data_IF_315556297260
#
_entry.id   IF_315556297260
#
_cell.length_a   1.000
_cell.length_b   1.000
_cell.length_c   1.000
_cell.angle_alpha   90.00
_cell.angle_beta   90.00
_cell.angle_gamma   90.00
#
_symmetry.space_group_name_H-M   'P 1'
#
loop_
_entity.id
_entity.type
_entity.pdbx_description
1 polymer ?
#
# COMPACT_ATOMS: atom_id res chain seq x y z
N UNK A 1 -20.33 7.68 11.33
CA UNK A 1 -19.62 8.18 10.01
C UNK A 1 -18.22 7.98 10.19
N UNK A 2 -17.84 7.39 9.78
CA UNK A 2 -16.08 6.40 9.46
C UNK A 2 -15.10 7.42 8.81
N UNK A 3 -14.31 8.03 9.36
CA UNK A 3 -13.43 8.77 8.42
C UNK A 3 -12.20 7.49 8.89
N UNK A 4 -11.60 6.54 7.63
CA UNK A 4 -10.54 5.71 7.41
C UNK A 4 -9.43 5.86 6.96
N UNK A 5 -8.51 5.96 7.18
CA UNK A 5 -6.97 6.16 6.45
C UNK A 5 -6.41 4.92 6.55
N UNK A 6 -6.16 3.62 5.04
CA UNK A 6 -6.05 2.72 5.35
C UNK A 6 -5.01 2.25 3.99
N UNK A 7 -3.73 1.67 4.52
CA UNK A 7 -2.86 1.15 2.61
C UNK A 7 -4.25 0.72 1.63
N UNK A 8 -3.86 0.51 0.88
CA UNK A 8 -4.37 0.23 -0.85
C UNK A 8 -4.30 -1.28 -0.73
N UNK A 9 -3.10 -1.65 -0.50
CA UNK A 9 -2.56 -2.97 0.12
C UNK A 9 -3.35 -3.60 1.81
N UNK A 10 -4.41 -4.26 2.28
CA UNK A 10 -4.76 -4.82 3.24
C UNK A 10 -3.71 -5.52 3.85
N UNK A 11 -2.43 -5.56 3.94
CA UNK A 11 -1.42 -6.37 4.23
C UNK A 11 0.23 -5.29 4.91
N UNK A 12 -0.14 -3.98 5.00
CA UNK A 12 0.57 -3.26 4.80
C UNK A 12 0.58 -2.85 6.16
N UNK A 13 1.95 -2.58 6.90
CA UNK A 13 1.87 -2.09 8.39
C UNK A 13 2.49 -0.68 8.03
N UNK A 14 2.03 0.48 8.28
CA UNK A 14 2.01 1.64 8.19
C UNK A 14 2.81 2.10 9.46
N UNK A 15 3.22 1.67 10.34
CA UNK A 15 3.20 1.99 11.77
C UNK A 15 4.83 2.34 11.82
N UNK A 16 5.97 1.60 11.21
CA UNK A 16 7.26 2.32 11.05
C UNK A 16 7.25 3.66 10.70
N UNK A 17 6.13 4.47 9.44
CA UNK A 17 6.25 5.09 8.93
C UNK A 17 5.69 6.68 9.25
N UNK A 18 4.65 5.81 9.72
CA UNK A 18 3.34 7.00 10.59
C UNK A 18 3.56 6.92 11.95
N UNK A 19 4.22 8.07 12.43
CA UNK A 19 4.18 8.43 13.87
C UNK A 19 2.52 8.52 14.61
N UNK A 20 2.05 8.90 13.78
CA UNK A 20 -0.13 9.59 14.10
C UNK A 20 -0.66 10.12 13.09
N UNK A 21 -1.88 10.27 12.79
CA UNK A 21 -2.61 10.56 11.94
C UNK A 21 -3.79 11.49 12.97
N UNK A 22 -3.72 12.55 12.43
CA UNK A 22 -4.71 13.56 13.20
C UNK A 22 -6.11 14.19 11.76
N UNK A 23 -7.41 14.08 12.67
CA UNK A 23 -8.49 14.20 12.09
C UNK A 23 -9.11 15.94 12.72
N UNK A 24 -8.96 16.73 11.66
CA UNK A 24 -9.63 17.74 12.14
C UNK A 24 -11.04 17.42 11.87
N UNK A 25 -11.85 17.76 12.63
CA UNK A 25 -13.44 17.71 12.38
C UNK A 25 -13.83 19.09 12.64
N UNK A 26 -15.24 19.35 12.23
CA UNK A 26 -15.82 20.29 12.55
C UNK A 26 -15.77 20.90 13.75
N UNK A 27 -15.83 22.40 14.00
CA UNK A 27 -15.79 22.59 15.68
C UNK A 27 -17.04 22.86 16.66
N UNK A 28 -18.19 22.30 16.14
CA UNK A 28 -19.17 21.99 16.46
C UNK A 28 -18.80 20.61 17.28
N UNK A 29 -18.07 19.38 16.97
CA UNK A 29 -17.67 18.19 17.98
C UNK A 29 -16.75 19.11 18.88
N UNK A 30 -17.41 18.04 20.10
CA UNK A 30 -16.41 17.81 21.06
C UNK A 30 -15.06 17.46 20.83
N UNK A 31 -13.53 18.33 21.43
CA UNK A 31 -12.36 18.03 20.80
C UNK A 31 -12.37 18.01 19.21
N UNK A 32 -12.59 18.79 18.64
CA UNK A 32 -12.65 18.84 16.89
C UNK A 32 -11.33 18.48 16.32
N UNK A 33 -10.00 18.25 16.92
CA UNK A 33 -8.81 17.48 16.86
C UNK A 33 -8.46 16.82 17.47
N UNK A 34 -8.68 15.13 16.67
CA UNK A 34 -8.12 13.98 16.90
C UNK A 34 -6.68 13.33 16.70
N UNK A 35 -6.48 12.93 17.28
CA UNK A 35 -4.78 11.91 16.63
C UNK A 35 -5.29 10.84 17.21
N UNK A 36 -4.75 9.75 15.99
CA UNK A 36 -4.99 8.56 16.59
C UNK A 36 -3.09 8.06 16.61
N UNK A 37 -3.00 7.17 16.98
CA UNK A 37 -1.12 7.40 17.10
C UNK A 37 -1.20 5.40 16.71
N UNK A 38 -2.07 4.80 16.59
CA UNK A 38 -1.63 3.23 16.18
C UNK A 38 -2.68 3.13 15.31
N UNK A 39 -2.96 2.01 13.81
CA UNK A 39 -3.77 1.25 13.42
C UNK A 39 -4.70 0.63 14.07
N UNK A 40 -6.23 0.65 13.91
CA UNK A 40 -6.42 1.48 12.66
C UNK A 40 -6.65 2.69 13.02
N UNK A 41 -5.92 3.71 12.00
CA UNK A 41 -5.85 5.25 12.09
C UNK A 41 -7.85 5.31 11.20
N UNK A 42 -8.77 5.62 12.58
CA UNK A 42 -9.94 5.55 11.95
C UNK A 42 -10.22 6.82 13.11
N UNK A 43 -11.72 7.31 12.75
CA UNK A 43 -12.44 8.08 13.99
C UNK A 43 -13.97 7.73 13.15
N UNK A 44 -14.57 7.69 14.18
CA UNK A 44 -15.89 7.32 14.12
C UNK A 44 -17.03 8.34 14.78
N UNK A 45 -17.77 8.59 14.73
CA UNK A 45 -18.61 9.72 15.47
C UNK A 45 -20.08 9.82 14.44
N UNK A 46 -20.65 10.62 14.83
CA UNK A 46 -22.44 10.81 14.82
C UNK A 46 -22.24 12.35 14.67
N UNK A 47 -23.06 12.67 13.61
CA UNK A 47 -23.56 13.79 13.01
C UNK A 47 -24.71 14.07 11.58
N UNK A 48 -25.29 14.90 11.55
CA UNK A 48 -26.16 15.20 10.91
C UNK A 48 -25.89 15.92 9.83
N UNK A 49 -24.63 16.65 9.32
CA UNK A 49 -23.81 17.87 8.53
C UNK A 49 -22.62 17.27 7.45
N UNK A 50 -22.83 17.43 6.48
CA UNK A 50 -21.62 17.55 5.43
C UNK A 50 -20.47 18.02 5.50
N UNK A 51 -19.09 17.82 5.72
CA UNK A 51 -17.97 18.98 6.03
C UNK A 51 -16.70 18.53 5.97
N UNK A 52 -15.53 19.02 5.52
CA UNK A 52 -14.28 19.09 5.11
C UNK A 52 -13.91 18.24 6.21
N UNK A 53 -13.28 17.33 6.51
CA UNK A 53 -11.95 16.94 7.45
C UNK A 53 -11.03 16.83 6.93
N UNK A 54 -9.85 17.47 7.77
CA UNK A 54 -8.42 17.62 7.55
C UNK A 54 -7.55 16.28 8.15
N UNK A 55 -7.13 15.64 7.57
CA UNK A 55 -6.69 14.28 7.67
C UNK A 55 -5.28 15.02 7.87
N UNK A 56 -4.90 15.09 9.09
CA UNK A 56 -2.70 15.30 8.64
C UNK A 56 -2.09 14.06 8.74
N UNK A 57 -1.27 13.50 8.50
CA UNK A 57 -0.41 12.34 8.30
C UNK A 57 1.19 13.23 8.84
N UNK A 58 1.42 12.41 10.43
CA UNK A 58 2.52 12.81 10.64
C UNK A 58 3.66 11.17 10.81
N UNK A 59 4.99 12.02 10.45
CA UNK A 59 5.87 11.01 10.04
C UNK A 59 6.91 11.13 11.54
N UNK A 60 7.56 9.94 11.31
CA UNK A 60 8.35 9.72 12.73
C UNK A 60 9.64 10.75 11.83
N UNK A 61 9.76 11.97 12.70
CA UNK A 61 10.91 12.93 12.49
C UNK A 61 11.94 12.72 13.13
N UNK A 62 13.39 13.26 12.79
CA UNK A 62 14.88 12.81 13.54
C UNK A 62 15.33 11.92 13.05
N UNK A 63 16.71 11.87 13.26
CA UNK A 63 18.11 10.79 12.60
C UNK A 63 17.76 9.89 12.90
N UNK A 64 16.88 8.88 13.64
CA UNK A 64 16.30 7.83 13.37
C UNK A 64 15.46 6.97 12.11
N UNK A 65 14.77 8.37 11.58
CA UNK A 65 14.07 7.88 10.15
C UNK A 65 14.49 8.44 9.23
N UNK A 66 14.81 10.15 8.89
CA UNK A 66 15.40 11.26 8.73
C UNK A 66 14.22 11.58 7.70
N UNK A 67 13.25 11.04 7.38
CA UNK A 67 11.50 11.58 6.41
C UNK A 67 12.31 13.37 6.80
N UNK A 68 12.80 14.18 6.03
CA UNK A 68 12.40 15.65 6.54
C UNK A 68 11.38 15.77 5.42
N UNK A 69 10.51 15.53 4.89
CA UNK A 69 8.75 15.78 4.31
C UNK A 69 8.35 16.39 5.45
N UNK A 70 7.60 17.48 5.32
CA UNK A 70 6.64 18.26 5.59
C UNK A 70 5.32 17.33 5.79
N UNK A 71 4.54 17.19 7.06
CA UNK A 71 3.57 16.64 7.08
C UNK A 71 2.38 16.73 6.18
N UNK A 72 1.96 15.42 5.85
CA UNK A 72 0.89 15.26 4.23
C UNK A 72 -0.23 16.17 4.65
N UNK A 73 -1.41 16.82 4.39
CA UNK A 73 -2.42 16.94 4.92
C UNK A 73 -3.38 16.57 3.28
N UNK A 74 -4.83 15.81 3.80
CA UNK A 74 -5.62 15.34 2.77
C UNK A 74 -7.28 15.87 3.20
N UNK A 75 -7.54 16.76 2.19
CA UNK A 75 -8.73 17.59 2.81
C UNK A 75 -9.76 16.48 2.30
N UNK A 76 -10.75 15.58 3.12
CA UNK A 76 -11.71 14.77 2.57
C UNK A 76 -13.34 14.99 2.81
N UNK A 77 -13.57 15.74 1.78
CA UNK A 77 -15.24 15.88 1.84
C UNK A 77 -16.19 14.39 2.73
N UNK A 78 -16.78 14.97 3.24
CA UNK A 78 -17.04 13.52 4.44
C UNK A 78 -18.77 13.82 3.97
N UNK A 79 -19.48 12.70 3.58
CA UNK A 79 -20.70 12.49 2.57
C UNK A 79 -21.46 11.39 3.62
N UNK A 80 -22.72 12.01 3.60
CA UNK A 80 -23.76 11.67 4.43
C UNK A 80 -24.69 10.95 3.32
N UNK A 81 -25.00 11.73 2.07
CA UNK A 81 -26.03 11.33 1.02
C UNK A 81 -25.46 10.64 0.04
N UNK A 82 -26.23 10.01 -0.94
CA UNK A 82 -25.63 9.31 -2.01
C UNK A 82 -25.37 10.33 -2.94
N UNK A 83 -24.36 10.16 -3.59
CA UNK A 83 -23.59 11.29 -4.90
C UNK A 83 -24.82 11.56 -5.74
N UNK A 84 -25.28 10.31 -6.63
CA UNK A 84 -26.32 10.63 -7.25
C UNK A 84 -27.43 10.34 -6.73
N UNK A 85 -28.42 11.11 -6.48
CA UNK A 85 -30.07 10.63 -5.90
C UNK A 85 -30.91 9.78 -6.69
N UNK A 86 -30.15 9.28 -7.90
CA UNK A 86 -31.06 8.76 -9.04
C UNK A 86 -30.64 7.20 -8.85
N UNK A 87 -29.18 6.72 -8.23
CA UNK A 87 -28.79 5.47 -8.06
C UNK A 87 -29.71 5.37 -6.73
N UNK A 88 -29.98 3.62 -6.85
CA UNK A 88 -30.60 2.95 -5.91
C UNK A 88 -29.78 3.02 -4.53
N UNK A 89 -30.38 3.29 -3.13
CA UNK A 89 -30.15 3.15 -2.23
C UNK A 89 -29.24 1.66 -2.21
N UNK A 90 -28.18 1.71 -1.19
CA UNK A 90 -27.76 0.14 -1.37
C UNK A 90 -29.00 -0.46 0.22
N UNK A 91 -28.77 -1.39 0.30
CA UNK A 91 -29.81 -2.57 1.00
C UNK A 91 -29.73 -1.99 2.45
N UNK A 92 -28.83 -1.58 2.76
CA UNK A 92 -28.35 -1.00 4.02
C UNK A 92 -28.18 0.48 4.50
N UNK A 93 -28.15 0.75 3.50
CA UNK A 93 -28.55 2.46 3.50
C UNK A 93 -26.80 3.13 3.62
N UNK A 94 -25.77 2.75 3.53
CA UNK A 94 -24.73 2.81 3.80
C UNK A 94 -24.26 3.63 2.71
N UNK A 95 -23.34 4.60 3.49
CA UNK A 95 -22.62 5.47 1.79
C UNK A 95 -21.52 5.70 1.94
N UNK A 96 -20.48 5.48 1.04
CA UNK A 96 -18.70 4.94 1.25
C UNK A 96 -18.25 6.64 0.41
N UNK A 97 -17.59 7.26 0.61
CA UNK A 97 -16.98 8.34 -0.03
C UNK A 97 -15.24 7.91 0.52
N UNK A 98 -14.22 7.35 -0.85
CA UNK A 98 -13.06 7.01 -0.48
C UNK A 98 -12.35 7.56 -1.73
N UNK A 99 -11.60 8.06 -0.97
CA UNK A 99 -10.33 9.29 -1.67
C UNK A 99 -9.04 8.01 -1.90
N UNK A 100 -8.65 8.12 -3.07
CA UNK A 100 -7.09 7.43 -3.40
C UNK A 100 -6.35 8.67 -3.48
N UNK A 101 -4.90 8.39 -2.94
CA UNK A 101 -3.78 9.42 -3.41
C UNK A 101 -2.68 8.56 -2.79
N UNK A 102 -1.63 9.08 -3.84
CA UNK A 102 -0.24 8.73 -3.16
C UNK A 102 0.42 9.19 -2.89
N UNK A 103 1.36 8.86 -1.65
CA UNK A 103 2.26 9.66 -0.78
C UNK A 103 3.77 9.22 -1.22
N UNK A 104 4.32 10.35 -2.42
CA UNK A 104 5.79 9.98 -2.89
C UNK A 104 6.68 10.76 -2.33
N UNK A 105 7.72 9.93 -1.84
CA UNK A 105 8.50 10.59 -1.51
C UNK A 105 10.06 10.78 -2.38
N UNK A 106 10.08 12.02 -2.24
CA UNK A 106 11.44 12.74 -3.82
C UNK A 106 13.12 12.01 -3.27
N UNK A 107 13.27 12.18 -2.22
CA UNK A 107 14.58 11.85 -1.68
C UNK A 107 14.29 11.32 0.14
N UNK A 108 14.01 9.53 -0.09
CA UNK A 108 14.32 9.13 1.00
C UNK A 108 15.35 9.03 1.71
N UNK A 109 15.98 8.52 2.48
CA UNK A 109 16.89 8.51 3.86
C UNK A 109 16.80 6.61 3.44
N UNK A 110 18.47 6.61 3.34
CA UNK A 110 18.56 4.55 3.17
C UNK A 110 17.60 4.02 4.35
N UNK A 111 17.50 4.65 5.78
CA UNK A 111 16.37 4.10 6.64
C UNK A 111 15.00 3.86 5.88
N UNK A 112 14.18 4.79 5.28
CA UNK A 112 12.94 4.90 4.64
C UNK A 112 13.06 3.86 3.95
N UNK A 113 13.99 4.42 2.87
CA UNK A 113 14.37 3.57 1.53
C UNK A 113 14.40 2.21 1.87
N UNK A 114 15.00 1.32 2.66
CA UNK A 114 15.23 -0.06 3.01
C UNK A 114 13.47 -0.35 4.04
N UNK A 115 12.44 0.84 4.34
CA UNK A 115 11.36 0.16 5.05
C UNK A 115 10.71 0.01 3.77
N UNK A 116 10.35 0.78 2.90
CA UNK A 116 9.30 0.88 1.72
C UNK A 116 9.81 -0.23 1.18
N UNK A 117 11.28 -0.25 0.79
CA UNK A 117 11.10 -1.64 0.07
C UNK A 117 11.71 -2.77 0.83
N UNK A 118 11.72 -3.22 1.58
CA UNK A 118 11.70 -4.16 2.82
C UNK A 118 10.60 -5.27 2.43
N UNK A 119 9.49 -5.44 2.24
CA UNK A 119 8.47 -5.94 1.29
C UNK A 119 8.51 -5.01 -0.08
N UNK A 120 8.09 -6.21 -1.43
CA UNK A 120 8.36 -6.21 -2.53
C UNK A 120 6.64 -6.17 -2.44
N UNK A 121 6.11 -5.07 -2.18
CA UNK A 121 4.57 -4.46 -1.99
C UNK A 121 3.87 -4.11 -4.09
N UNK A 122 4.24 -4.01 -4.76
CA UNK A 122 4.42 -4.03 -5.44
C UNK A 122 4.37 -5.56 -6.69
N UNK A 123 4.02 -6.45 -5.85
CA UNK A 123 3.56 -7.81 -6.60
C UNK A 123 2.21 -7.55 -7.42
N UNK A 124 2.09 -7.23 -8.48
CA UNK A 124 0.50 -7.29 -9.12
C UNK A 124 -0.02 -8.60 -8.97
N UNK A 125 -1.18 -8.94 -8.55
CA UNK A 125 -2.33 -9.89 -8.02
C UNK A 125 -2.20 -10.98 -9.43
N UNK A 126 -1.99 -11.96 -8.61
CA UNK A 126 -2.05 -13.08 -9.98
C UNK A 126 -3.36 -13.28 -10.77
N UNK A 127 -4.34 -12.81 -10.06
CA UNK A 127 -5.02 -13.06 -10.37
C UNK A 127 -6.09 -11.63 -10.75
N UNK A 128 -6.79 -11.28 -11.66
CA UNK A 128 -7.61 -10.13 -11.68
C UNK A 128 -8.91 -10.09 -11.08
N UNK A 129 -9.43 -8.87 -10.40
CA UNK A 129 -10.56 -9.16 -9.86
C UNK A 129 -11.74 -8.96 -10.78
N UNK A 130 -11.34 -7.91 -12.13
CA UNK A 130 -12.40 -8.10 -12.89
C UNK A 130 -12.02 -8.06 -14.43
N UNK A 131 -11.89 -9.43 -15.11
CA UNK A 131 -11.35 -9.72 -16.40
C UNK A 131 -11.64 -8.48 -17.52
N UNK A 132 -12.47 -8.33 -17.52
CA UNK A 132 -12.90 -6.52 -18.14
C UNK A 132 -12.28 -5.62 -18.12
N UNK A 133 -11.53 -5.40 -17.15
CA UNK A 133 -11.10 -4.14 -16.65
C UNK A 133 -9.04 -4.15 -16.50
N UNK A 134 -8.93 -4.82 -17.35
CA UNK A 134 -7.41 -5.24 -17.37
C UNK A 134 -6.52 -3.46 -17.42
N UNK A 135 -7.35 -2.85 -18.23
CA UNK A 135 -6.41 -1.61 -18.75
C UNK A 135 -6.42 -0.47 -17.72
N UNK A 136 -7.54 -0.41 -16.57
CA UNK A 136 -7.95 0.04 -14.95
C UNK A 136 -7.45 -0.27 -14.44
N UNK A 137 -6.69 -1.40 -13.92
CA UNK A 137 -6.75 -2.01 -12.69
C UNK A 137 -5.14 -2.03 -12.30
N UNK A 138 -4.12 -1.86 -13.28
CA UNK A 138 -2.76 -1.34 -13.08
C UNK A 138 -1.74 -0.53 -13.46
N UNK A 139 -1.27 0.88 -13.28
CA UNK A 139 -0.23 1.40 -13.89
C UNK A 139 0.76 0.96 -14.38
N UNK A 140 1.10 1.45 -15.38
CA UNK A 140 2.17 0.91 -16.67
C UNK A 140 3.59 0.45 -15.77
N UNK A 141 3.66 1.36 -14.48
CA UNK A 141 4.62 1.72 -13.70
C UNK A 141 5.20 0.15 -12.90
N UNK A 142 4.01 -0.59 -12.24
CA UNK A 142 3.88 -1.59 -11.90
C UNK A 142 3.88 -2.76 -12.77
N UNK A 143 3.71 -2.66 -13.65
CA UNK A 143 4.28 -3.78 -14.73
C UNK A 143 5.53 -4.20 -15.30
N UNK A 144 5.71 -2.87 -15.30
CA UNK A 144 7.24 -2.72 -15.81
C UNK A 144 8.52 -3.16 -14.90
N UNK A 145 7.77 -2.73 -13.46
CA UNK A 145 9.00 -3.33 -12.40
C UNK A 145 8.47 -4.74 -12.07
N UNK A 146 7.30 -5.27 -12.58
CA UNK A 146 7.21 -6.66 -11.91
C UNK A 146 7.94 -7.54 -13.00
N UNK A 147 8.15 -7.13 -14.63
CA UNK A 147 8.55 -7.51 -15.59
C UNK A 147 10.37 -8.14 -15.36
N UNK A 148 10.59 -6.38 -14.81
CA UNK A 148 12.31 -6.78 -14.18
C UNK A 148 12.10 -7.37 -13.27
N UNK A 149 11.23 -7.86 -12.14
CA UNK A 149 11.56 -8.53 -11.37
C UNK A 149 11.20 -10.00 -12.05
N UNK A 150 10.24 -10.37 -12.70
CA UNK A 150 10.85 -11.33 -13.12
C UNK A 150 12.17 -11.91 -14.11
N UNK A 151 12.41 -11.05 -14.05
CA UNK A 151 13.86 -11.54 -15.39
C UNK A 151 15.09 -11.95 -14.15
N UNK A 152 14.86 -10.83 -13.43
CA UNK A 152 15.90 -11.42 -12.34
C UNK A 152 15.70 -13.08 -11.65
N UNK A 153 14.53 -13.33 -11.20
CA UNK A 153 14.00 -14.68 -10.91
C UNK A 153 13.88 -15.46 -12.43
N UNK A 154 13.95 -15.28 -13.56
CA UNK A 154 14.46 -16.06 -14.28
C UNK A 154 15.84 -16.31 -14.75
N UNK A 155 16.36 -15.71 -14.12
CA UNK A 155 18.36 -15.16 -14.37
C UNK A 155 18.68 -16.54 -12.95
N UNK A 156 17.97 -16.37 -11.72
CA UNK A 156 18.45 -17.27 -10.88
C UNK A 156 17.54 -18.49 -10.97
N UNK A 157 16.78 -19.02 -11.57
CA UNK A 157 16.14 -20.39 -12.39
C UNK A 157 17.50 -20.80 -13.06
N UNK A 158 17.77 -20.05 -14.45
CA UNK A 158 18.45 -20.78 -15.41
C UNK A 158 19.83 -21.41 -14.33
N UNK A 159 20.66 -20.37 -13.90
CA UNK A 159 21.38 -20.32 -13.13
C UNK A 159 22.00 -21.45 -11.86
N UNK A 160 20.69 -22.16 -11.22
CA UNK A 160 20.40 -23.48 -11.22
C UNK A 160 20.09 -24.60 -11.44
N UNK A 161 19.77 -24.13 -12.82
CA UNK A 161 19.61 -25.31 -13.69
C UNK A 161 20.84 -25.81 -14.38
N UNK A 162 21.74 -25.08 -14.27
CA UNK A 162 23.14 -24.57 -15.10
C UNK A 162 23.63 -25.72 -14.07
N UNK A 163 23.89 -25.24 -12.82
CA UNK A 163 24.46 -25.86 -11.77
C UNK A 163 23.76 -27.22 -11.74
N UNK A 164 22.87 -27.43 -11.31
CA UNK A 164 22.33 -29.21 -11.40
C UNK A 164 23.02 -29.84 -12.44
N UNK A 165 22.90 -29.36 -13.50
CA UNK A 165 22.97 -29.82 -15.29
C UNK A 165 24.75 -29.89 -15.19
N UNK A 166 25.28 -29.75 -14.20
CA UNK A 166 26.86 -29.49 -14.17
C UNK A 166 27.37 -30.74 -12.86
N UNK A 167 26.20 -30.71 -12.05
CA UNK A 167 26.80 -31.85 -11.14
C UNK A 167 26.14 -33.14 -11.32
N UNK A 168 25.11 -33.40 -12.20
CA UNK A 168 24.59 -34.66 -12.90
C UNK A 168 25.57 -35.17 -13.65
N UNK A 169 25.72 -34.22 -14.42
CA UNK A 169 27.14 -34.81 -15.70
C UNK A 169 28.16 -35.14 -14.86
N UNK A 170 29.05 -34.87 -13.52
CA UNK A 170 29.90 -35.11 -13.15
C UNK A 170 29.59 -36.30 -12.30
N UNK A 171 28.03 -36.84 -11.45
CA UNK A 171 28.02 -37.77 -10.97
C UNK A 171 27.83 -39.14 -12.04
N UNK A 172 27.64 -38.45 -13.11
CA UNK A 172 27.28 -39.80 -14.33
C UNK A 172 28.91 -39.92 -14.52
N UNK A 173 29.67 -39.09 -14.93
CA UNK A 173 31.64 -39.99 -15.16
C UNK A 173 31.76 -40.45 -13.87
N UNK A 174 31.39 -40.34 -12.58
CA UNK A 174 31.57 -41.03 -11.65
C UNK A 174 31.06 -42.58 -11.22
N UNK A 175 29.69 -42.63 -11.87
CA UNK A 175 29.06 -43.72 -12.25
C UNK A 175 29.76 -44.78 -13.33
N UNK A 176 30.17 -44.41 -14.11
CA UNK A 176 31.05 -44.77 -15.38
C UNK A 176 32.02 -44.95 -14.55
N UNK A 177 32.75 -44.82 -14.13
CA UNK A 177 34.30 -44.78 -13.63
C UNK A 177 34.41 -45.82 -12.25
N UNK A 178 33.19 -46.00 -11.34
CA UNK A 178 32.74 -47.50 -11.00
C UNK A 178 32.49 -48.67 -11.38
N UNK A 179 32.36 -48.63 -12.67
CA UNK A 179 31.57 -49.56 -13.21
C UNK A 179 32.53 -50.33 -13.96
N UNK A 180 33.76 -49.89 -14.42
CA UNK A 180 34.99 -50.12 -14.95
C UNK A 180 36.00 -51.09 -13.69
#
# INVERSE_FOLDING_TARGET
MDGLLKPVLGNIDLTPLIKRVTFKLHETYDTPVRSVEQPPYQVTETGWGEFEIIIKIHFHGGSELGINEKNFQIFHALKLHPYNPQAPPRENGEVYSVLFDELVFQEPTEAVFEILTSKPLNLLPYKLTDPEKRDQEFLRTDESDEIARMDVYIAKVKDEIEKQRNEYKELEQQKLALLQ
#
